data_IF_232866025312
#
_entry.id   IF_232866025312
#
_cell.length_a   1.000
_cell.length_b   1.000
_cell.length_c   1.000
_cell.angle_alpha   90.00
_cell.angle_beta   90.00
_cell.angle_gamma   90.00
#
_symmetry.space_group_name_H-M   'P 1'
#
loop_
_entity.id
_entity.type
_entity.pdbx_description
1 polymer ?
#
# COMPACT_ATOMS: atom_id res chain seq x y z
N UNK A 1 36.00 -33.38 4.18
CA UNK A 1 35.06 -32.03 4.42
C UNK A 1 34.99 -30.83 3.78
N UNK A 2 33.47 -30.92 3.14
CA UNK A 2 33.06 -29.75 1.98
C UNK A 2 33.18 -28.76 2.76
N UNK A 3 33.88 -27.40 2.32
CA UNK A 3 34.02 -26.12 2.76
C UNK A 3 32.90 -25.29 1.83
N UNK A 4 31.86 -25.15 2.20
CA UNK A 4 31.16 -24.46 1.79
C UNK A 4 31.42 -22.79 1.87
N UNK A 5 31.54 -21.91 1.03
CA UNK A 5 31.83 -20.40 0.67
C UNK A 5 30.94 -20.19 1.05
N UNK A 6 30.51 -19.26 1.96
CA UNK A 6 29.73 -18.29 2.11
C UNK A 6 30.07 -17.42 0.78
N UNK A 7 28.97 -16.89 0.18
CA UNK A 7 28.53 -15.78 -1.08
C UNK A 7 28.27 -14.51 -0.46
N UNK A 8 28.88 -13.56 -0.87
CA UNK A 8 28.36 -12.13 -0.40
C UNK A 8 27.47 -11.52 -1.36
N UNK A 9 26.32 -11.25 -1.29
CA UNK A 9 25.75 -10.23 -3.03
C UNK A 9 24.97 -9.02 -2.12
N UNK A 10 25.56 -7.85 -3.34
CA UNK A 10 24.90 -6.82 -3.04
C UNK A 10 24.10 -6.07 -4.17
N UNK A 11 23.15 -5.38 -3.83
CA UNK A 11 21.99 -5.02 -4.64
C UNK A 11 21.80 -3.63 -4.03
N UNK A 12 21.01 -2.72 -5.06
CA UNK A 12 20.77 -1.71 -4.59
C UNK A 12 19.63 -0.90 -4.08
N UNK A 13 19.74 -0.04 -3.09
CA UNK A 13 18.30 0.34 -2.85
C UNK A 13 17.06 0.55 -3.65
N UNK A 14 15.82 0.21 -2.76
CA UNK A 14 14.51 0.82 -3.56
C UNK A 14 14.56 1.68 -3.43
N UNK A 15 14.09 2.69 -4.29
CA UNK A 15 13.69 4.05 -4.77
C UNK A 15 12.59 4.22 -5.12
N UNK A 16 11.48 4.75 -4.52
CA UNK A 16 10.85 5.44 -5.35
C UNK A 16 10.10 6.88 -5.21
N UNK A 17 10.02 7.67 -6.18
CA UNK A 17 9.21 8.86 -7.08
C UNK A 17 8.55 9.17 -5.71
N UNK A 18 8.58 10.53 -5.17
CA UNK A 18 7.49 11.52 -4.61
C UNK A 18 7.59 10.50 -3.32
N UNK A 19 8.80 9.70 -2.65
CA UNK A 19 8.47 8.92 -1.14
C UNK A 19 10.05 8.88 -0.52
N UNK A 20 9.98 9.65 0.56
CA UNK A 20 11.04 9.62 1.13
C UNK A 20 11.32 8.55 1.74
N UNK A 21 12.25 7.44 1.58
CA UNK A 21 13.10 6.26 1.94
C UNK A 21 14.18 6.24 2.90
N UNK A 22 14.34 7.74 3.43
CA UNK A 22 15.49 7.98 4.75
C UNK A 22 14.88 7.43 5.83
N UNK A 23 15.73 6.68 6.64
CA UNK A 23 14.99 6.42 7.77
C UNK A 23 15.13 7.28 8.84
N UNK A 24 16.42 8.27 8.62
CA UNK A 24 16.40 9.60 9.65
C UNK A 24 15.79 10.16 9.82
N UNK A 25 15.16 10.75 8.13
CA UNK A 25 13.93 12.08 8.11
C UNK A 25 12.74 11.34 8.34
N UNK A 26 12.66 9.96 7.91
CA UNK A 26 11.08 9.35 8.66
C UNK A 26 11.10 9.84 10.62
N UNK A 27 12.35 9.23 11.06
CA UNK A 27 12.35 9.12 12.62
C UNK A 27 12.57 10.82 12.59
N UNK A 28 13.40 11.63 12.20
CA UNK A 28 12.59 13.47 12.92
C UNK A 28 11.45 13.39 12.67
N UNK A 29 10.38 12.88 11.66
CA UNK A 29 8.59 12.79 11.70
C UNK A 29 8.26 12.45 12.97
N UNK A 30 8.86 11.14 13.26
CA UNK A 30 7.88 10.92 14.57
C UNK A 30 8.75 11.63 15.82
N UNK A 31 9.83 11.83 15.96
CA UNK A 31 10.21 12.77 16.85
C UNK A 31 9.45 14.19 16.77
N UNK A 32 9.27 14.80 15.94
CA UNK A 32 8.90 15.90 16.35
C UNK A 32 6.86 16.01 15.96
N UNK A 33 6.54 15.11 16.51
CA UNK A 33 5.10 14.34 15.99
C UNK A 33 4.53 15.05 15.25
N UNK A 34 4.89 15.11 13.89
CA UNK A 34 4.24 15.70 12.95
C UNK A 34 3.46 14.28 12.46
N UNK A 35 3.91 12.68 12.94
CA UNK A 35 2.87 11.66 12.69
C UNK A 35 2.81 11.13 13.88
N UNK A 36 2.01 10.26 13.75
CA UNK A 36 1.23 9.45 15.37
C UNK A 36 2.37 8.24 15.29
N UNK A 37 3.41 7.95 14.61
CA UNK A 37 4.46 6.74 14.93
C UNK A 37 4.53 5.86 13.72
N UNK A 38 5.57 5.25 14.19
CA UNK A 38 5.84 4.08 12.61
C UNK A 38 4.87 3.39 11.92
N UNK A 39 3.96 3.31 12.53
CA UNK A 39 2.67 2.56 11.87
C UNK A 39 1.71 4.31 11.31
N UNK A 40 1.61 4.89 11.54
CA UNK A 40 0.80 5.69 10.89
C UNK A 40 1.10 5.97 9.48
N UNK A 41 -0.41 5.70 8.81
CA UNK A 41 -0.70 5.70 7.46
C UNK A 41 -0.26 6.32 6.31
N UNK A 42 0.17 7.94 6.93
CA UNK A 42 1.43 8.33 5.98
C UNK A 42 3.09 7.94 5.74
N UNK A 43 3.09 7.23 6.37
CA UNK A 43 4.77 6.76 6.45
C UNK A 43 4.42 5.66 5.51
N UNK A 44 5.73 5.59 4.87
CA UNK A 44 5.72 4.68 3.87
C UNK A 44 7.04 3.45 4.53
N UNK A 45 6.53 2.84 5.83
CA UNK A 45 6.40 1.42 6.39
C UNK A 45 6.03 0.35 6.26
N UNK A 46 6.03 -0.82 6.00
CA UNK A 46 5.52 -1.55 6.53
C UNK A 46 4.16 -1.45 6.90
N UNK A 47 4.12 -1.32 8.47
CA UNK A 47 2.90 -1.41 9.27
C UNK A 47 2.16 -0.15 8.85
N UNK A 48 2.97 0.83 8.36
CA UNK A 48 1.95 2.53 7.70
C UNK A 48 1.08 1.47 6.82
N UNK A 49 1.65 0.94 5.70
CA UNK A 49 0.69 0.26 4.37
C UNK A 49 -0.07 -0.44 4.63
N UNK A 50 0.18 -1.53 5.69
CA UNK A 50 -0.79 -2.64 6.07
C UNK A 50 -2.41 -1.38 6.61
N UNK A 51 -1.68 -0.46 7.38
CA UNK A 51 -3.25 0.60 8.29
C UNK A 51 -3.80 1.47 6.78
N UNK A 52 -2.78 1.47 5.70
CA UNK A 52 -3.71 1.86 4.70
C UNK A 52 -4.59 0.98 3.98
N UNK A 53 -4.21 -0.06 3.81
CA UNK A 53 -4.98 -1.38 3.65
C UNK A 53 -4.30 -2.04 2.37
N UNK A 54 -2.65 -1.85 2.43
CA UNK A 54 -1.79 -2.37 1.05
C UNK A 54 -2.11 -4.28 2.10
N UNK A 55 -2.50 -4.73 0.63
CA UNK A 55 -1.91 -6.36 1.18
C UNK A 55 -0.66 -6.65 0.96
N UNK A 56 -0.11 -8.06 1.79
CA UNK A 56 1.19 -8.71 1.57
C UNK A 56 1.47 -8.98 0.33
N UNK A 57 0.30 -9.34 -0.56
CA UNK A 57 0.13 -9.90 -1.88
C UNK A 57 0.81 -9.05 -2.88
N UNK A 58 0.10 -7.15 -2.79
CA UNK A 58 0.55 -6.86 -3.38
C UNK A 58 1.79 -6.16 -3.58
N UNK A 59 2.25 -6.14 -1.91
CA UNK A 59 3.35 -5.77 -2.14
C UNK A 59 4.26 -6.86 -2.49
N UNK A 60 4.29 -7.91 -2.13
CA UNK A 60 4.86 -9.50 -3.02
C UNK A 60 5.10 -9.08 -4.76
N UNK A 61 3.61 -8.68 -4.99
CA UNK A 61 3.92 -8.69 -6.46
C UNK A 61 4.65 -7.40 -7.17
N UNK A 62 4.15 -6.25 -6.33
CA UNK A 62 5.12 -5.02 -6.28
C UNK A 62 6.99 -5.42 -6.13
N UNK A 63 6.94 -6.26 -5.46
CA UNK A 63 8.72 -6.57 -5.05
C UNK A 63 9.10 -7.67 -6.78
N UNK A 64 8.27 -8.26 -7.00
CA UNK A 64 8.64 -9.26 -7.88
C UNK A 64 8.96 -8.48 -9.46
N UNK A 65 8.08 -7.25 -9.07
CA UNK A 65 8.37 -6.99 -10.82
C UNK A 65 8.84 -5.72 -10.74
N UNK A 66 9.63 -5.13 -9.62
CA UNK A 66 10.65 -4.76 -9.80
C UNK A 66 11.66 -5.18 -9.69
N UNK A 67 11.71 -6.56 -9.17
CA UNK A 67 13.22 -7.31 -9.33
C UNK A 67 14.65 -6.36 -8.29
N UNK A 68 15.65 -7.69 -8.34
CA UNK A 68 16.45 -7.16 -7.74
C UNK A 68 17.79 -6.41 -8.80
N UNK A 69 18.00 -5.49 -8.42
CA UNK A 69 19.36 -4.63 -9.44
C UNK A 69 20.31 -4.53 -8.36
N UNK A 70 21.37 -4.44 -9.15
CA UNK A 70 23.01 -3.85 -8.71
C UNK A 70 22.67 -2.44 -8.73
N UNK A 71 22.66 -1.80 -10.10
CA UNK A 71 22.44 -0.13 -9.79
C UNK A 71 21.08 0.22 -9.54
N UNK A 72 21.29 1.93 -8.79
CA UNK A 72 20.67 2.46 -8.59
C UNK A 72 19.82 2.87 -9.69
N UNK A 73 18.03 2.74 -9.17
CA UNK A 73 17.11 2.91 -10.24
C UNK A 73 16.18 3.53 -9.36
N UNK A 74 15.26 4.61 -10.19
CA UNK A 74 14.36 5.31 -9.37
C UNK A 74 12.41 4.04 -9.96
N UNK A 75 11.94 4.26 -9.29
CA UNK A 75 10.50 3.45 -9.55
C UNK A 75 9.50 4.30 -9.32
N UNK A 76 8.72 4.21 -10.25
CA UNK A 76 7.43 4.82 -10.41
C UNK A 76 6.57 4.16 -9.31
N UNK A 77 6.20 5.42 -8.03
CA UNK A 77 4.94 4.88 -7.36
C UNK A 77 3.81 4.60 -8.09
N UNK A 78 3.32 4.86 -9.02
CA UNK A 78 2.10 4.57 -9.47
C UNK A 78 2.31 2.74 -10.07
N UNK A 79 3.08 2.21 -9.90
CA UNK A 79 3.50 0.71 -10.48
C UNK A 79 2.96 0.37 -8.67
N UNK A 80 3.36 0.58 -7.59
CA UNK A 80 3.09 0.27 -6.53
C UNK A 80 1.72 0.22 -6.63
N UNK A 81 1.09 1.39 -7.16
CA UNK A 81 -0.69 1.71 -6.88
C UNK A 81 -1.39 0.88 -8.05
N UNK A 82 -0.65 0.28 -8.74
CA UNK A 82 -1.33 -0.29 -10.00
C UNK A 82 -1.48 -2.07 -8.82
N UNK A 83 -0.41 -2.20 -8.31
CA UNK A 83 -0.51 -3.51 -7.77
C UNK A 83 -1.49 -3.70 -6.72
N UNK A 84 -1.40 -3.01 -5.69
CA UNK A 84 -2.43 -2.56 -5.18
C UNK A 84 -4.07 -2.64 -5.64
N UNK A 85 -4.49 -1.70 -6.72
CA UNK A 85 -5.16 -2.09 -6.99
C UNK A 85 -5.90 -3.15 -8.00
N UNK A 86 -4.97 -3.76 -8.42
CA UNK A 86 -5.24 -4.94 -9.14
C UNK A 86 -5.18 -6.26 -8.46
N UNK A 87 -4.81 -6.29 -7.07
CA UNK A 87 -5.07 -6.95 -6.07
C UNK A 87 -6.44 -6.71 -5.44
N UNK A 88 -6.82 -5.45 -5.04
CA UNK A 88 -7.75 -4.82 -4.05
C UNK A 88 -9.36 -5.19 -4.72
N UNK A 89 -9.01 -4.97 -6.64
CA UNK A 89 -10.14 -5.26 -7.55
C UNK A 89 -10.29 -6.74 -6.93
N UNK A 90 -9.73 -7.36 -7.01
CA UNK A 90 -9.86 -9.54 -6.88
C UNK A 90 -10.90 -8.89 -5.35
N UNK A 91 -10.33 -9.17 -4.21
CA UNK A 91 -10.57 -9.28 -3.13
C UNK A 91 -11.76 -8.12 -1.95
N UNK A 92 -11.32 -6.95 -2.67
CA UNK A 92 -12.62 -6.08 -1.63
C UNK A 92 -13.79 -5.57 -2.02
N UNK A 93 -14.56 -5.77 -0.76
CA UNK A 93 -16.16 -5.87 -0.73
C UNK A 93 -16.10 -4.11 -2.15
N UNK A 94 -17.37 -4.40 -2.71
CA UNK A 94 -17.72 -3.15 -3.19
C UNK A 94 -18.63 -2.55 -2.45
N UNK A 95 -18.66 -1.21 -2.09
CA UNK A 95 -20.14 -0.53 -1.66
C UNK A 95 -19.98 0.64 -2.21
N UNK A 96 -21.34 1.06 -2.38
CA UNK A 96 -22.12 2.38 -2.67
C UNK A 96 -21.83 3.00 -1.55
N UNK A 97 -21.60 4.18 -1.86
CA UNK A 97 -22.00 5.18 -0.78
C UNK A 97 -22.81 6.94 -1.36
N UNK A 98 -23.74 7.39 -0.49
CA UNK A 98 -24.34 8.30 -1.13
C UNK A 98 -23.73 9.75 -0.16
N UNK A 99 -23.18 10.58 -0.22
CA UNK A 99 -23.28 11.69 0.69
C UNK A 99 -24.05 12.43 0.59
N UNK A 100 -25.13 13.10 1.66
CA UNK A 100 -25.81 13.92 2.02
C UNK A 100 -27.36 13.03 1.50
N UNK A 101 -28.01 12.14 1.82
CA UNK A 101 -28.60 10.97 0.48
C UNK A 101 -30.50 11.84 0.90
N UNK A 102 -30.97 12.07 0.18
CA UNK A 102 -32.18 12.85 0.13
C UNK A 102 -32.98 11.63 0.09
N UNK A 103 -34.06 11.58 1.29
CA UNK A 103 -34.97 10.52 1.72
C UNK A 103 -36.05 10.89 0.83
N UNK A 104 -36.53 9.34 -0.52
CA UNK A 104 -37.41 9.40 -1.24
C UNK A 104 -38.12 8.40 -0.82
N UNK A 105 -39.47 8.66 -0.44
CA UNK A 105 -40.98 7.93 0.29
C UNK A 105 -41.76 7.61 -1.64
N UNK A 106 -41.64 6.32 -1.51
CA UNK A 106 -42.62 5.86 -2.87
C UNK A 106 -44.15 5.42 -1.96
N UNK A 107 -45.19 6.47 -1.89
CA UNK A 107 -46.31 6.09 -1.07
C UNK A 107 -46.99 5.04 -1.91
N UNK A 108 -47.03 4.38 -3.00
CA UNK A 108 -47.63 3.49 -3.41
C UNK A 108 -47.09 2.67 -3.90
N UNK A 109 -46.27 2.14 -3.21
CA UNK A 109 -45.47 0.77 -3.22
C UNK A 109 -46.30 0.21 -2.68
N UNK A 110 -46.68 -1.43 -3.16
CA UNK A 110 -47.50 -2.41 -2.34
C UNK A 110 -46.83 -3.10 -1.14
N UNK A 111 -47.45 -3.32 -0.23
CA UNK A 111 -47.22 -4.12 0.88
C UNK A 111 -46.62 -5.40 1.16
N UNK A 112 -45.19 -5.75 1.20
CA UNK A 112 -44.54 -7.12 1.11
C UNK A 112 -44.12 -7.33 -0.19
N UNK A 113 -44.20 -6.31 -1.22
CA UNK A 113 -43.35 -6.65 -2.77
C UNK A 113 -41.56 -5.86 -2.29
N UNK A 114 -41.24 -7.40 -3.12
CA UNK A 114 -39.05 -6.96 -2.74
C UNK A 114 -38.85 -6.80 -4.16
N UNK A 115 -37.97 -6.80 -4.64
CA UNK A 115 -37.42 -6.36 -6.33
C UNK A 115 -36.69 -7.18 -5.88
#
# INVERSE_FOLDING_TARGET
MLFRSSKQYEFARLNLNYTVMSKRKLLQLVTEKHVSGWDDPRMPTISGLRRRGYTPESLRDFAERVGIAKRENLIEFSLLEFCVREHLNKIALRRMVVFDPVKVIISNYEEGKTE
#
